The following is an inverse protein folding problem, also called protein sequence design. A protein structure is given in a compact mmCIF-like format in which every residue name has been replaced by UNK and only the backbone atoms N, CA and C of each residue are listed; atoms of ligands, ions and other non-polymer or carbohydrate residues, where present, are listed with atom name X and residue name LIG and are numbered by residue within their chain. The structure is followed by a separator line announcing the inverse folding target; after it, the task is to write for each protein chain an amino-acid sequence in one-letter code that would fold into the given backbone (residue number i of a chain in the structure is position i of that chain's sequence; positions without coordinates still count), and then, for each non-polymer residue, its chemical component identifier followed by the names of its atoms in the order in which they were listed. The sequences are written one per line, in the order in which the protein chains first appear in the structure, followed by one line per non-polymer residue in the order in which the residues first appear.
data_IF_489336994094
#
_entry.id   IF_489336994094
#
_cell.length_a   1.000
_cell.length_b   1.000
_cell.length_c   1.000
_cell.angle_alpha   90.00
_cell.angle_beta   90.00
_cell.angle_gamma   90.00
#
_symmetry.space_group_name_H-M   'P 1'
#
loop_
_entity.id
_entity.type
_entity.pdbx_description
1 polymer ?
#
# COMPACT_ATOMS: atom_id res chain seq x y z
N UNK A 1 6.98 3.72 -8.46
CA UNK A 1 6.05 4.31 -7.52
C UNK A 1 5.11 3.53 -6.60
N UNK A 2 4.69 2.45 -7.41
CA UNK A 2 3.54 1.35 -7.08
C UNK A 2 4.01 0.70 -6.02
N UNK A 3 5.25 -0.02 -6.64
CA UNK A 3 6.50 -0.88 -6.15
C UNK A 3 7.16 -0.56 -5.00
N UNK A 4 7.26 1.14 -4.90
CA UNK A 4 7.45 2.07 -3.50
C UNK A 4 6.24 2.40 -2.60
N UNK A 5 5.07 1.54 -2.17
CA UNK A 5 3.79 1.56 -1.59
C UNK A 5 3.35 2.76 -2.00
N UNK A 6 3.28 3.32 -2.80
CA UNK A 6 2.55 4.57 -2.90
C UNK A 6 1.38 4.01 -3.32
N UNK A 7 0.14 4.87 -2.77
CA UNK A 7 -1.69 4.19 -3.18
C UNK A 7 -1.84 4.26 -4.74
N UNK A 8 -2.47 3.79 -5.57
CA UNK A 8 -2.30 3.69 -7.25
C UNK A 8 -3.29 5.11 -7.28
N UNK A 9 -4.50 5.31 -6.25
CA UNK A 9 -5.09 6.56 -6.71
C UNK A 9 -4.28 7.64 -6.86
N UNK A 10 -2.89 7.95 -5.77
CA UNK A 10 -2.21 8.95 -6.16
C UNK A 10 -1.25 9.06 -6.85
N UNK A 11 -0.70 7.93 -7.64
CA UNK A 11 -0.11 7.51 -8.88
C UNK A 11 -0.94 8.15 -9.91
N UNK A 12 -2.48 8.18 -9.93
CA UNK A 12 -3.02 8.42 -11.01
C UNK A 12 -3.54 9.75 -10.88
N UNK A 13 -3.57 10.41 -9.49
CA UNK A 13 -3.67 11.74 -9.97
C UNK A 13 -2.21 12.46 -10.32
N UNK A 14 -0.79 12.13 -10.16
CA UNK A 14 0.52 12.73 -11.01
C UNK A 14 -0.11 11.85 -12.27
N UNK A 15 -0.45 10.98 -12.91
CA UNK A 15 -0.56 11.10 -14.27
C UNK A 15 -1.21 11.92 -14.91
N UNK A 16 -2.41 12.19 -14.19
CA UNK A 16 -3.68 12.97 -14.66
C UNK A 16 -2.89 14.32 -14.41
N UNK A 17 -2.54 14.78 -13.75
CA UNK A 17 -2.10 16.22 -13.77
C UNK A 17 -0.11 16.60 -14.45
N UNK A 18 0.72 15.19 -14.58
CA UNK A 18 1.91 15.63 -15.23
C UNK A 18 1.86 14.72 -17.13
N UNK A 19 0.80 13.51 -17.03
CA UNK A 19 1.17 12.42 -17.84
C UNK A 19 2.09 12.29 -17.95
N UNK A 20 2.57 10.56 -18.78
CA UNK A 20 3.74 9.99 -18.88
C UNK A 20 4.47 10.40 -20.46
N UNK A 21 5.48 10.02 -20.57
CA UNK A 21 6.29 10.07 -21.56
C UNK A 21 6.82 8.54 -22.38
N UNK A 22 5.67 7.45 -22.06
CA UNK A 22 5.56 6.29 -22.81
C UNK A 22 4.52 5.88 -23.22
N UNK A 23 3.92 5.46 -24.26
CA UNK A 23 2.94 4.78 -24.52
C UNK A 23 2.55 3.12 -23.60
N UNK A 24 1.66 2.94 -22.96
CA UNK A 24 0.88 2.20 -22.82
C UNK A 24 1.11 0.58 -23.27
N UNK A 25 1.94 -0.60 -23.51
CA UNK A 25 1.85 -1.53 -24.00
C UNK A 25 1.21 -2.89 -22.88
N UNK A 26 0.51 -3.64 -23.76
CA UNK A 26 -0.06 -5.20 -22.79
C UNK A 26 0.80 -5.56 -21.48
N UNK A 27 2.32 -5.71 -21.93
CA UNK A 27 3.05 -5.33 -20.78
C UNK A 27 3.43 -4.92 -20.03
N UNK A 28 3.53 -3.35 -20.09
CA UNK A 28 3.74 -2.38 -19.31
C UNK A 28 2.17 -2.43 -18.58
N UNK A 29 1.35 -2.70 -19.04
CA UNK A 29 -0.37 -2.68 -18.31
C UNK A 29 0.00 -3.83 -17.18
N UNK A 30 0.27 -5.15 -17.57
CA UNK A 30 0.47 -6.15 -16.43
C UNK A 30 1.51 -5.59 -15.14
N UNK A 31 2.95 -5.20 -15.56
CA UNK A 31 4.19 -5.02 -14.38
C UNK A 31 2.84 -3.54 -13.78
N UNK A 32 2.01 -2.72 -14.32
CA UNK A 32 1.34 -1.72 -13.25
C UNK A 32 0.92 -2.50 -12.58
N UNK A 33 0.11 -3.00 -12.75
CA UNK A 33 -1.03 -4.02 -12.26
C UNK A 33 -0.23 -5.08 -11.22
N UNK A 34 0.70 -5.60 -12.05
CA UNK A 34 1.72 -6.63 -10.56
C UNK A 34 2.47 -5.72 -9.81
N UNK A 35 2.59 -4.16 -9.91
CA UNK A 35 2.90 -3.26 -8.74
C UNK A 35 2.13 -2.94 -7.53
N UNK A 36 1.12 -2.97 -8.18
CA UNK A 36 -0.49 -2.99 -7.33
C UNK A 36 -0.97 -1.67 -7.83
N UNK A 37 -0.94 -1.67 -8.97
CA UNK A 37 -1.32 -0.56 -9.65
C UNK A 37 -2.94 -0.96 -9.86
N UNK A 38 -4.36 -0.19 -10.33
CA UNK A 38 -5.59 -0.98 -10.79
C UNK A 38 -5.95 0.09 -11.94
N UNK A 39 -6.96 -0.97 -12.78
CA UNK A 39 -6.86 -0.58 -13.97
C UNK A 39 -7.52 1.02 -14.61
N UNK A 40 -8.37 1.91 -13.78
CA UNK A 40 -8.14 3.39 -13.86
C UNK A 40 -6.76 3.80 -13.56
N UNK A 41 -5.34 3.82 -12.69
CA UNK A 41 -4.42 3.88 -13.28
C UNK A 41 -4.20 3.84 -14.43
N UNK A 42 -4.16 2.57 -14.60
CA UNK A 42 -3.55 1.98 -16.38
C UNK A 42 -4.53 2.82 -17.41
N UNK A 43 -5.52 3.10 -17.10
CA UNK A 43 -6.55 3.89 -17.97
C UNK A 43 -6.15 5.24 -18.37
N UNK A 44 -5.42 6.32 -16.93
CA UNK A 44 -5.08 7.05 -17.06
C UNK A 44 -3.38 7.32 -17.54
N UNK A 45 -2.76 6.37 -17.43
CA UNK A 45 -1.78 6.53 -17.99
C UNK A 45 -1.61 6.09 -19.49
N UNK A 46 -2.58 5.39 -20.22
CA UNK A 46 -2.90 5.31 -20.98
C UNK A 46 -3.33 6.85 -22.09
N UNK A 47 -4.71 7.62 -21.62
CA UNK A 47 -5.59 8.60 -21.73
C UNK A 47 -4.23 9.65 -21.76
N UNK A 48 -3.45 9.68 -20.88
CA UNK A 48 -2.21 10.92 -20.89
C UNK A 48 -1.01 10.97 -21.00
N UNK A 49 -0.94 9.22 -21.79
CA UNK A 49 0.26 9.11 -22.54
C UNK A 49 0.57 10.52 -23.64
N UNK A 50 1.73 10.89 -23.67
CA UNK A 50 1.67 11.85 -24.83
C UNK A 50 3.54 10.89 -25.55
N UNK A 51 3.06 10.70 -26.69
CA UNK A 51 4.12 9.71 -27.83
C UNK A 51 4.71 10.74 -28.31
N UNK A 52 6.30 11.39 -28.34
CA UNK A 52 7.10 11.86 -29.09
C UNK A 52 7.80 11.20 -29.84
N UNK A 53 7.63 11.42 -31.19
CA UNK A 53 8.02 10.77 -32.27
C UNK A 53 9.25 10.37 -32.92
N UNK A 54 9.09 8.43 -33.39
CA UNK A 54 9.78 8.59 -34.29
C UNK A 54 9.73 7.12 -35.40
N UNK A 55 9.29 6.63 -36.11
CA UNK A 55 9.04 6.68 -37.54
C UNK A 55 8.23 5.81 -37.96
N UNK A 56 7.42 6.56 -39.34
CA UNK A 56 6.87 6.18 -40.31
C UNK A 56 6.12 4.79 -40.74
N UNK A 57 5.03 4.64 -41.18
CA UNK A 57 4.28 4.63 -42.21
C UNK A 57 3.13 3.59 -42.59
N UNK A 58 1.90 4.02 -42.63
CA UNK A 58 0.97 4.59 -43.62
C UNK A 58 -1.10 4.53 -43.43
N UNK A 59 -1.25 4.95 -43.98
CA UNK A 59 -2.88 5.86 -44.29
C UNK A 59 -4.14 4.89 -44.03
N UNK A 60 -5.21 4.85 -43.61
CA UNK A 60 -6.64 4.04 -44.25
C UNK A 60 -6.74 2.37 -43.52
N UNK A 61 -7.31 2.39 -42.59
CA UNK A 61 -8.73 1.34 -42.76
C UNK A 61 -9.78 1.87 -41.31
N UNK A 62 -10.86 1.95 -41.98
CA UNK A 62 -12.03 2.63 -41.12
C UNK A 62 -12.69 0.74 -40.63
N UNK A 63 -11.86 -0.10 -40.43
CA UNK A 63 -13.11 -1.00 -39.27
C UNK A 63 -12.55 -0.58 -38.22
N UNK A 64 -13.51 -0.21 -37.39
CA UNK A 64 -14.71 -1.39 -36.89
C UNK A 64 -14.22 -2.35 -36.64
N UNK A 65 -12.82 -2.21 -35.71
CA UNK A 65 -12.79 -4.06 -34.70
C UNK A 65 -13.27 -2.82 -33.35
N UNK A 66 -14.47 -2.44 -32.92
CA UNK A 66 -14.94 -2.46 -31.77
C UNK A 66 -13.95 -2.90 -30.55
N UNK A 67 -13.37 -2.03 -29.64
CA UNK A 67 -12.83 -2.92 -28.52
C UNK A 67 -13.63 -3.63 -27.91
N UNK A 68 -13.45 -4.92 -27.95
CA UNK A 68 -14.26 -6.00 -27.74
C UNK A 68 -15.05 -5.77 -26.30
N UNK A 69 -16.03 -5.56 -27.10
CA UNK A 69 -17.54 -5.57 -26.07
C UNK A 69 -17.75 -6.76 -26.04
N UNK A 70 -17.17 -7.60 -25.46
CA UNK A 70 -17.53 -8.83 -25.05
C UNK A 70 -18.42 -9.04 -24.40
N UNK A 71 -20.22 -9.33 -24.31
CA UNK A 71 -21.03 -9.20 -23.59
C UNK A 71 -20.71 -10.06 -22.42
N UNK A 72 -19.59 -10.06 -21.75
CA UNK A 72 -19.29 -10.53 -20.40
C UNK A 72 -20.34 -10.50 -19.21
N UNK A 73 -21.89 -9.73 -19.68
CA UNK A 73 -22.27 -9.64 -18.76
C UNK A 73 -23.18 -10.78 -17.85
N UNK A 74 -22.54 -12.09 -17.94
CA UNK A 74 -22.87 -13.20 -17.16
C UNK A 74 -21.57 -13.27 -16.52
N UNK A 75 -20.26 -13.02 -16.45
CA UNK A 75 -18.85 -13.39 -15.80
C UNK A 75 -18.76 -12.71 -14.96
N UNK A 76 -19.04 -13.30 -13.44
CA UNK A 76 -18.70 -13.29 -12.07
C UNK A 76 -17.48 -11.47 -12.07
N UNK A 77 -17.09 -11.18 -10.75
CA UNK A 77 -16.68 -10.21 -10.88
C UNK A 77 -14.64 -10.95 -10.71
N UNK A 78 -14.00 -10.43 -11.40
CA UNK A 78 -12.72 -10.92 -10.99
C UNK A 78 -11.77 -10.54 -9.89
N UNK A 79 -10.71 -11.22 -9.47
CA UNK A 79 -10.17 -10.34 -8.54
C UNK A 79 -10.04 -9.03 -8.49
N UNK A 80 -9.50 -8.39 -9.61
CA UNK A 80 -9.41 -6.89 -9.38
C UNK A 80 -10.61 -6.14 -9.21
N UNK A 81 -11.81 -6.77 -10.21
CA UNK A 81 -13.07 -5.65 -9.81
C UNK A 81 -12.92 -5.67 -8.35
N UNK A 82 -13.15 -7.10 -7.23
CA UNK A 82 -13.19 -7.25 -6.09
C UNK A 82 -12.42 -5.94 -5.13
N UNK A 83 -11.25 -6.13 -5.84
CA UNK A 83 -9.84 -5.48 -5.22
C UNK A 83 -10.11 -3.62 -5.27
N UNK A 84 -10.69 -3.67 -6.50
CA UNK A 84 -11.44 -1.93 -7.04
C UNK A 84 -12.85 -2.00 -6.02
N UNK A 85 -13.66 -2.68 -5.75
CA UNK A 85 -14.79 -2.43 -4.66
C UNK A 85 -14.57 -2.36 -3.72
N UNK A 86 -13.73 -2.90 -2.91
CA UNK A 86 -12.87 -3.24 -1.70
C UNK A 86 -12.71 -1.42 -1.85
N UNK A 87 -11.75 -0.98 -1.86
CA UNK A 87 -11.01 0.29 -1.95
C UNK A 87 -11.71 1.43 -2.30
N UNK A 88 -12.64 1.43 -2.91
CA UNK A 88 -14.14 2.23 -2.98
C UNK A 88 -15.02 2.33 -2.17
N UNK A 89 -15.15 1.37 -1.54
CA UNK A 89 -15.94 0.82 -0.28
C UNK A 89 -15.20 1.77 0.99
N UNK A 90 -13.62 0.88 1.43
CA UNK A 90 -13.17 1.85 1.87
C UNK A 90 -13.46 3.42 2.31
N UNK A 91 -12.84 4.16 0.69
CA UNK A 91 -12.97 5.68 0.81
C UNK A 91 -14.43 6.13 1.18
N UNK A 92 -15.48 5.56 0.93
CA UNK A 92 -16.54 5.87 1.01
C UNK A 92 -17.05 5.72 2.65
N UNK A 93 -16.11 5.09 3.42
CA UNK A 93 -16.35 4.85 4.95
C UNK A 93 -17.40 3.50 5.04
N UNK A 94 -17.65 2.91 4.12
CA UNK A 94 -18.60 1.74 4.06
C UNK A 94 -17.06 0.58 4.64
N UNK A 95 -16.83 0.40 5.69
CA UNK A 95 -16.27 -1.10 6.49
C UNK A 95 -16.32 -2.07 5.91
N UNK A 96 -18.16 -2.27 5.81
CA UNK A 96 -18.29 -3.38 5.88
C UNK A 96 -18.68 -4.51 4.43
N UNK A 97 -19.01 -3.46 3.62
CA UNK A 97 -18.47 -4.04 2.23
C UNK A 97 -17.43 -4.08 1.95
N UNK A 98 -16.62 -2.79 2.16
CA UNK A 98 -14.76 -3.47 1.62
C UNK A 98 -14.52 -4.79 2.69
N UNK A 99 -14.48 -4.85 3.42
CA UNK A 99 -14.45 -6.29 4.57
C UNK A 99 -15.17 -7.54 3.38
N UNK A 100 -16.24 -7.61 3.06
CA UNK A 100 -16.91 -8.64 2.15
C UNK A 100 -16.20 -8.77 0.97
N UNK A 101 -15.81 -7.32 -0.13
CA UNK A 101 -15.23 -7.47 -0.67
C UNK A 101 -13.52 -7.76 -0.85
N UNK A 102 -13.31 -8.13 -0.02
CA UNK A 102 -11.58 -8.20 0.18
C UNK A 102 -11.83 -9.58 0.85
N UNK A 103 -12.92 -10.03 1.18
CA UNK A 103 -12.96 -11.48 1.55
C UNK A 103 -13.47 -12.64 0.28
N UNK A 104 -14.23 -11.76 -0.95
CA UNK A 104 -14.35 -12.49 -1.62
C UNK A 104 -13.15 -12.41 -2.31
N UNK A 105 -12.33 -11.57 -2.83
CA UNK A 105 -10.97 -11.54 -3.51
C UNK A 105 -10.16 -12.45 -2.83
N UNK A 106 -9.74 -12.91 -0.94
CA UNK A 106 -9.20 -13.84 -0.91
C UNK A 106 -9.64 -15.14 -1.65
N UNK A 107 -11.54 -15.47 -1.69
CA UNK A 107 -11.36 -16.79 -1.59
C UNK A 107 -11.16 -17.22 -3.13
N UNK A 108 -11.45 -15.98 -4.42
CA UNK A 108 -11.01 -16.00 -5.57
C UNK A 108 -9.65 -16.41 -5.92
N UNK A 109 -8.81 -15.74 -5.23
CA UNK A 109 -7.25 -15.90 -5.05
C UNK A 109 -6.59 -15.67 -4.34
N UNK A 110 -6.41 -17.47 -3.48
CA UNK A 110 -5.48 -17.15 -2.19
C UNK A 110 -4.17 -16.57 -2.39
N UNK A 111 -3.59 -16.58 -3.71
CA UNK A 111 -2.09 -16.33 -3.66
C UNK A 111 -2.24 -15.07 -3.17
N UNK A 112 -2.84 -14.10 -3.76
CA UNK A 112 -2.28 -12.29 -3.96
C UNK A 112 -2.70 -12.24 -2.67
N UNK A 113 -1.71 -11.11 -2.40
CA UNK A 113 -0.92 -10.23 -1.45
C UNK A 113 -2.18 -9.11 -0.45
N UNK A 114 -2.57 -8.77 -1.78
CA UNK A 114 -3.36 -7.12 -1.51
C UNK A 114 -4.66 -7.85 -0.80
N UNK A 115 -5.53 -8.52 -0.75
CA UNK A 115 -7.04 -8.83 -0.38
C UNK A 115 -6.08 -8.50 0.88
N UNK A 116 -5.45 -9.50 1.50
CA UNK A 116 -5.42 -9.83 2.87
C UNK A 116 -4.96 -8.53 3.43
N UNK A 117 -3.65 -7.96 3.04
CA UNK A 117 -3.18 -6.57 3.14
C UNK A 117 -4.75 -5.38 3.75
N UNK A 118 -5.34 -5.49 2.61
CA UNK A 118 -6.99 -4.75 3.42
C UNK A 118 -7.33 -4.94 4.51
N UNK A 119 -7.63 -6.62 4.52
CA UNK A 119 -8.53 -7.72 5.29
C UNK A 119 -7.98 -7.05 6.49
N UNK A 120 -6.18 -6.91 7.01
CA UNK A 120 -5.58 -6.48 8.18
C UNK A 120 -5.88 -5.01 8.68
N UNK A 121 -5.86 -3.83 7.61
CA UNK A 121 -5.93 -2.98 8.38
C UNK A 121 -7.32 -2.87 8.26
N UNK A 122 -8.31 -3.56 7.72
CA UNK A 122 -9.49 -3.41 8.29
C UNK A 122 -10.22 -3.79 9.85
N UNK A 123 -9.42 -5.48 9.99
CA UNK A 123 -9.71 -5.55 11.11
C UNK A 123 -8.83 -4.53 12.31
N UNK A 124 -7.85 -4.07 12.47
CA UNK A 124 -7.44 -3.15 12.95
C UNK A 124 -7.68 -2.49 13.28
N UNK A 125 -8.35 -1.33 12.16
CA UNK A 125 -8.88 -0.24 12.70
C UNK A 125 -10.17 -0.02 12.65
N UNK A 126 -10.95 -0.95 11.25
CA UNK A 126 -12.46 -0.90 11.74
C UNK A 126 -12.86 -1.80 12.86
N UNK A 127 -12.59 -3.33 13.15
CA UNK A 127 -13.49 -4.02 13.83
C UNK A 127 -12.68 -4.16 15.08
N UNK A 128 -11.51 -3.21 15.47
CA UNK A 128 -10.92 -3.63 16.37
C UNK A 128 -10.34 -4.72 16.67
N UNK A 129 -10.16 -5.31 16.14
CA UNK A 129 -9.27 -7.70 15.87
C UNK A 129 -8.16 -7.17 15.81
N UNK A 130 -7.68 -6.88 16.72
CA UNK A 130 -5.82 -7.04 16.69
C UNK A 130 -5.76 -8.54 16.17
N UNK A 131 -5.76 -9.91 17.06
CA UNK A 131 -5.94 -10.84 16.75
C UNK A 131 -5.86 -11.32 14.91
N UNK A 132 -6.96 -11.30 14.77
CA UNK A 132 -7.49 -11.34 13.27
C UNK A 132 -6.81 -10.65 12.24
N UNK A 133 -6.91 -9.61 12.67
CA UNK A 133 -5.39 -8.39 11.79
C UNK A 133 -4.59 -9.27 11.51
N UNK A 134 -3.55 -9.38 12.56
CA UNK A 134 -2.16 -10.21 12.73
C UNK A 134 -2.10 -11.08 11.55
N UNK A 135 -3.15 -12.14 11.73
CA UNK A 135 -3.08 -13.08 11.04
C UNK A 135 -3.46 -12.73 9.68
N UNK A 136 -4.48 -11.74 8.89
CA UNK A 136 -3.97 -11.12 7.41
C UNK A 136 -3.36 -10.16 7.34
N UNK A 137 -2.55 -9.86 8.35
CA UNK A 137 -0.92 -9.08 7.68
C UNK A 137 0.11 -10.08 7.62
N UNK A 138 -0.02 -10.88 8.39
CA UNK A 138 1.05 -12.36 7.89
C UNK A 138 0.91 -12.88 6.94
N UNK A 139 -0.25 -13.28 6.54
CA UNK A 139 -0.94 -13.62 4.94
C UNK A 139 -0.37 -12.91 4.06
N UNK A 140 -0.68 -11.90 3.93
CA UNK A 140 -0.11 -10.75 3.14
C UNK A 140 1.13 -10.85 3.16
N UNK A 141 2.32 -10.53 4.46
CA UNK A 141 3.33 -10.37 4.20
C UNK A 141 4.14 -11.88 3.49
N UNK A 142 3.60 -13.01 4.11
CA UNK A 142 4.05 -14.96 3.37
C UNK A 142 4.15 -14.74 1.68
N UNK A 143 2.66 -13.59 1.21
CA UNK A 143 2.26 -13.74 -0.14
C UNK A 143 3.24 -12.82 -0.78
N UNK A 144 4.23 -12.47 -0.06
CA UNK A 144 5.05 -11.18 -0.95
C UNK A 144 4.63 -9.60 -1.10
N UNK A 145 3.76 -9.73 0.23
CA UNK A 145 2.68 -8.03 0.44
C UNK A 145 3.15 -7.55 1.77
N UNK A 146 2.73 -6.63 1.89
CA UNK A 146 2.81 -5.53 3.09
C UNK A 146 1.79 -5.29 4.34
N UNK A 147 2.23 -5.91 5.48
CA UNK A 147 1.27 -5.04 6.52
C UNK A 147 1.18 -3.58 6.33
N UNK A 148 0.15 -2.82 6.64
CA UNK A 148 0.14 -1.45 6.59
C UNK A 148 -0.74 -1.02 7.40
N UNK A 149 0.13 -0.02 8.17
CA UNK A 149 -0.17 1.06 9.21
C UNK A 149 -0.40 2.19 9.39
N UNK A 150 -1.08 3.03 10.14
CA UNK A 150 -0.85 4.61 10.05
C UNK A 150 -0.55 4.71 11.30
N UNK A 151 0.54 5.61 11.14
CA UNK A 151 1.94 6.00 12.07
C UNK A 151 2.13 7.34 12.38
N UNK A 152 2.34 7.97 13.82
CA UNK A 152 3.19 9.46 13.94
C UNK A 152 4.61 9.40 13.98
N UNK A 153 5.51 9.77 13.15
CA UNK A 153 6.91 9.96 13.30
C UNK A 153 7.21 11.16 14.28
N UNK A 154 7.77 10.75 15.28
CA UNK A 154 8.13 12.27 16.36
C UNK A 154 9.61 12.25 15.67
N UNK A 155 9.77 14.36 16.30
CA UNK A 155 11.04 15.12 15.55
C UNK A 155 11.47 15.29 16.45
N UNK A 156 11.03 15.54 17.92
CA UNK A 156 11.83 15.94 18.83
C UNK A 156 12.31 15.59 19.92
N UNK A 157 12.05 14.05 20.21
CA UNK A 157 12.06 13.16 20.91
C UNK A 157 10.67 12.67 22.06
N UNK A 158 9.74 13.95 21.80
CA UNK A 158 8.56 14.03 22.58
C UNK A 158 7.19 14.15 21.86
N UNK A 159 7.07 13.84 21.02
CA UNK A 159 6.02 13.92 19.77
C UNK A 159 5.20 14.91 20.51
N UNK A 160 6.22 16.71 21.04
CA UNK A 160 5.44 17.68 20.28
C UNK A 160 5.26 18.40 19.12
N UNK A 161 6.57 17.98 18.03
CA UNK A 161 6.44 17.53 16.60
C UNK A 161 6.91 16.61 16.30
N UNK A 162 5.39 15.87 15.05
CA UNK A 162 5.17 15.08 14.54
C UNK A 162 5.01 15.14 13.48
N UNK A 163 5.22 14.12 12.41
CA UNK A 163 4.56 13.80 11.11
C UNK A 163 2.97 12.67 11.31
N UNK A 164 2.20 12.65 10.49
CA UNK A 164 1.58 11.61 10.04
C UNK A 164 1.93 10.92 8.62
N UNK A 165 1.65 9.40 9.02
CA UNK A 165 1.98 8.45 7.58
C UNK A 165 1.95 7.30 7.57
N UNK A 166 2.06 6.33 6.59
CA UNK A 166 1.72 5.06 6.32
C UNK A 166 3.50 4.56 6.43
N UNK A 167 2.84 3.31 7.47
CA UNK A 167 4.01 2.59 7.99
C UNK A 167 3.79 0.99 7.49
N UNK A 168 5.16 0.64 6.73
CA UNK A 168 4.92 -0.44 5.86
C UNK A 168 5.68 -1.70 6.53
N UNK A 169 5.63 -2.82 6.90
CA UNK A 169 6.17 -4.09 7.47
C UNK A 169 6.19 -4.90 6.37
N UNK A 170 7.37 -5.58 5.80
CA UNK A 170 7.10 -6.60 4.44
C UNK A 170 8.04 -7.29 5.08
N UNK A 171 8.34 -8.66 3.95
CA UNK A 171 9.24 -9.69 4.01
C UNK A 171 10.92 -9.54 4.61
N UNK A 172 11.17 -7.99 4.14
CA UNK A 172 12.39 -7.77 3.85
C UNK A 172 13.00 -6.58 5.25
N UNK A 173 12.02 -5.76 5.25
CA UNK A 173 12.02 -4.53 5.57
C UNK A 173 11.10 -3.73 6.25
N UNK A 174 11.77 -2.68 6.11
CA UNK A 174 10.02 -1.69 6.88
C UNK A 174 10.35 -0.36 6.04
N UNK A 175 9.13 0.76 5.79
CA UNK A 175 9.34 1.57 5.52
C UNK A 175 8.15 2.36 6.43
N UNK A 176 8.55 3.82 6.36
CA UNK A 176 7.62 4.68 6.36
C UNK A 176 7.17 5.85 5.45
N UNK A 177 6.40 6.45 5.20
CA UNK A 177 5.68 8.00 4.42
C UNK A 177 5.15 8.44 4.95
N UNK A 178 5.75 9.51 5.35
CA UNK A 178 5.03 10.87 5.96
C UNK A 178 3.53 10.88 4.59
N UNK A 179 2.34 11.61 4.72
CA UNK A 179 1.13 11.92 4.40
C UNK A 179 1.58 13.45 3.33
N UNK A 180 2.78 14.34 3.87
CA UNK A 180 2.88 14.92 3.38
C UNK A 180 4.42 15.21 2.27
N UNK A 181 4.58 13.92 2.13
CA UNK A 181 5.63 13.57 1.69
C UNK A 181 7.44 14.15 2.08
N UNK A 182 7.42 14.59 3.55
CA UNK A 182 8.58 15.26 3.47
C UNK A 182 9.32 14.54 4.62
N UNK A 183 8.62 13.57 5.05
CA UNK A 183 9.81 12.35 5.62
C UNK A 183 9.48 11.15 5.49
N UNK A 184 10.48 10.15 5.01
CA UNK A 184 10.71 8.73 4.63
C UNK A 184 11.40 8.16 5.57
N UNK A 185 11.36 6.88 6.02
CA UNK A 185 11.99 6.12 6.48
C UNK A 185 12.37 4.82 6.03
N UNK A 186 13.62 4.14 5.79
CA UNK A 186 13.65 2.68 5.02
C UNK A 186 14.62 1.63 5.34
N UNK A 187 14.17 0.94 5.92
CA UNK A 187 15.63 -0.44 6.53
C UNK A 187 15.10 -1.45 6.10
N UNK A 188 16.14 -2.33 5.62
CA UNK A 188 16.20 -4.01 5.79
C UNK A 188 16.14 -4.34 6.50
N UNK A 189 15.78 -5.36 7.19
CA UNK A 189 15.86 -6.01 8.32
C UNK A 189 17.26 -6.19 8.55
N UNK A 190 18.04 -6.62 8.13
CA UNK A 190 19.58 -7.42 7.90
C UNK A 190 19.81 -5.86 8.74
N UNK A 191 19.10 -4.12 8.75
CA UNK A 191 19.99 -2.99 8.96
C UNK A 191 19.09 -2.76 10.63
N UNK A 192 18.21 -3.77 10.70
CA UNK A 192 17.95 -3.12 11.93
C UNK A 192 18.04 -3.76 13.55
N UNK A 193 18.95 -3.29 14.54
CA UNK A 193 19.76 -3.61 15.20
C UNK A 193 18.68 -3.85 16.38
N UNK A 194 17.12 -2.87 16.77
CA UNK A 194 16.76 -2.93 17.95
C UNK A 194 15.13 -2.08 17.57
N UNK A 195 14.10 -3.21 18.03
CA UNK A 195 12.75 -2.80 17.67
C UNK A 195 12.17 -3.47 18.88
N UNK A 196 11.37 -1.89 19.79
CA UNK A 196 10.42 -2.44 21.07
C UNK A 196 9.81 -0.75 21.36
N UNK A 197 9.18 -1.58 22.08
CA UNK A 197 8.09 -0.23 22.79
C UNK A 197 8.75 0.52 23.79
N UNK A 198 8.55 2.12 23.39
CA UNK A 198 8.80 2.61 24.42
C UNK A 198 8.50 2.54 25.69
N UNK A 199 9.18 2.72 26.68
CA UNK A 199 8.74 2.68 28.09
C UNK A 199 8.75 4.11 29.08
N UNK A 200 9.21 5.27 28.34
CA UNK A 200 8.93 6.32 29.34
C UNK A 200 8.59 7.43 28.29
N UNK A 201 9.47 7.86 27.33
CA UNK A 201 8.78 9.05 26.07
C UNK A 201 8.04 8.37 24.98
N UNK A 202 7.02 8.70 24.75
CA UNK A 202 5.72 8.30 24.36
C UNK A 202 5.03 6.86 24.65
N UNK A 203 5.06 6.38 26.05
CA UNK A 203 4.65 5.00 26.20
C UNK A 203 3.02 5.57 26.66
N UNK A 204 2.69 7.04 26.85
CA UNK A 204 0.98 7.13 26.93
C UNK A 204 0.45 6.77 25.26
N UNK A 205 1.26 7.01 24.44
CA UNK A 205 1.21 7.00 22.82
C UNK A 205 1.12 5.39 22.46
N UNK A 206 1.81 4.25 23.28
CA UNK A 206 2.21 3.49 23.11
C UNK A 206 3.26 3.18 22.10
N UNK A 207 3.99 4.09 22.06
CA UNK A 207 5.08 4.70 21.10
C UNK A 207 6.08 3.42 20.79
N UNK A 208 6.50 2.92 20.10
CA UNK A 208 7.81 2.11 19.83
C UNK A 208 9.12 2.98 19.12
N UNK A 209 9.92 2.39 19.15
CA UNK A 209 11.08 2.88 18.08
C UNK A 209 11.77 2.14 17.63
N UNK A 210 12.65 2.37 16.41
CA UNK A 210 13.67 1.09 15.34
C UNK A 210 14.89 2.00 15.29
N UNK A 211 15.94 1.21 16.02
CA UNK A 211 17.26 1.71 15.87
C UNK A 211 18.02 1.13 14.58
N UNK A 212 18.59 1.42 13.44
CA UNK A 212 19.13 0.83 12.67
C UNK A 212 20.96 0.42 13.16
N UNK A 213 21.47 -0.47 12.56
CA UNK A 213 22.82 -0.49 12.70
C UNK A 213 23.65 0.15 12.08
N UNK A 214 23.15 0.57 11.24
CA UNK A 214 23.96 1.68 9.81
C UNK A 214 23.07 3.11 10.01
N UNK A 215 23.28 4.56 10.30
CA UNK A 215 22.46 5.72 10.44
C UNK A 215 21.82 5.82 9.04
N UNK A 216 20.56 6.23 9.42
CA UNK A 216 19.41 6.18 7.79
C UNK A 216 19.27 8.49 8.06
N UNK A 217 19.88 8.79 7.30
CA UNK A 217 19.54 10.41 7.00
C UNK A 217 20.40 10.82 8.66
N UNK A 218 21.40 10.32 8.79
CA UNK A 218 22.42 10.62 10.34
C UNK A 218 21.43 10.50 11.63
N UNK A 219 20.40 9.84 11.83
CA UNK A 219 19.86 9.44 12.64
C UNK A 219 20.08 7.86 13.05
N UNK A 220 20.16 8.00 14.25
CA UNK A 220 20.00 5.88 14.74
C UNK A 220 19.31 5.99 15.84
N UNK A 221 18.22 6.08 15.45
CA UNK A 221 16.70 6.23 16.44
C UNK A 221 15.64 6.96 15.47
N UNK A 222 14.10 5.97 15.54
CA UNK A 222 13.32 6.67 14.81
C UNK A 222 11.98 6.05 15.86
N UNK A 223 11.63 7.11 16.55
CA UNK A 223 10.31 6.81 17.62
C UNK A 223 8.93 7.00 16.41
N UNK A 224 8.22 6.28 16.65
CA UNK A 224 6.79 5.86 16.27
C UNK A 224 5.73 5.98 17.27
N UNK A 225 4.53 6.53 16.47
CA UNK A 225 3.11 6.06 17.60
C UNK A 225 2.39 5.37 16.72
N UNK A 226 1.58 4.56 17.16
CA UNK A 226 0.33 3.68 16.46
C UNK A 226 -0.71 4.79 16.00
N UNK A 227 -1.31 4.93 15.04
CA UNK A 227 -2.77 5.59 15.08
C UNK A 227 -3.93 4.98 15.75
N UNK A 228 -4.12 4.13 16.36
CA UNK A 228 -4.50 3.84 17.96
C UNK A 228 -4.39 4.56 19.11
N UNK A 229 -2.83 4.66 18.93
CA UNK A 229 -2.10 5.30 20.50
C UNK A 229 -2.36 4.01 21.23
N UNK A 230 -2.43 2.91 21.00
CA UNK A 230 -2.67 1.73 21.68
C UNK A 230 -1.73 0.99 21.43
N UNK A 231 -1.03 0.73 22.87
CA UNK A 231 0.65 -0.56 22.64
C UNK A 231 -0.01 -1.93 22.21
N UNK A 232 -1.16 -2.19 22.48
CA UNK A 232 -1.51 -3.56 21.46
C UNK A 232 -0.95 -3.08 20.01
N UNK A 233 -1.36 -2.26 18.98
CA UNK A 233 -0.98 -1.91 17.68
C UNK A 233 0.96 -2.20 17.49
N UNK A 234 1.27 -1.20 18.81
CA UNK A 234 2.79 -1.76 18.33
C UNK A 234 3.44 -3.00 18.63
N UNK A 235 2.79 -3.19 19.62
CA UNK A 235 3.29 -5.14 19.42
C UNK A 235 2.95 -5.84 18.62
N UNK A 236 2.40 -5.77 18.27
CA UNK A 236 1.79 -6.24 16.43
C UNK A 236 2.63 -5.72 16.16
N UNK A 237 2.85 -4.54 15.13
CA UNK A 237 4.01 -3.70 14.27
C UNK A 237 5.33 -4.33 14.96
N UNK A 238 5.69 -4.73 16.30
CA UNK A 238 6.75 -5.49 16.61
C UNK A 238 7.17 -7.10 16.67
N UNK A 239 5.82 -7.65 16.85
CA UNK A 239 5.95 -9.04 16.42
C UNK A 239 5.64 -9.37 14.49
N UNK A 240 5.39 -8.33 14.18
CA UNK A 240 5.89 -8.49 12.46
C UNK A 240 7.04 -8.42 11.85
N UNK A 241 7.69 -7.38 12.34
CA UNK A 241 8.67 -6.75 12.49
C UNK A 241 10.02 -7.71 12.74
N UNK A 242 9.80 -8.77 13.45
CA UNK A 242 10.82 -9.79 14.54
C UNK A 242 9.98 -10.89 13.58
N UNK A 243 9.22 -11.27 13.07
CA UNK A 243 8.05 -12.46 12.67
C UNK A 243 8.92 -12.91 11.45
N UNK A 244 9.91 -11.86 10.61
CA UNK A 244 10.02 -11.84 9.46
C UNK A 244 11.56 -11.67 9.01
#
# INVERSE_FOLDING_TARGET
MLQGGIAPSRVEQFVEARGVNFAVTPDIAREITAAGGTRSLVGAITENSTPDVAETSSPFDSGDDAFDGGDDRNAGPNYDDLIDRAQSSISSSDLNSAFRYAQQAVQLDPSQPTAYSMLGTMLLYGRRDAASAEQAMRAAIERGGTAAFKAYHDHDGSFSNYCEGSFFVTKSGVSFKANDGRDTFETDDSNIKEVKTNGFVGAQYGAFHIKPKVKINNRDNFNFAPATQQRVESQLIIRLIQGY
#
